data_IF_431470352421
#
_entry.id   IF_431470352421
#
_cell.length_a   1.000
_cell.length_b   1.000
_cell.length_c   1.000
_cell.angle_alpha   90.00
_cell.angle_beta   90.00
_cell.angle_gamma   90.00
#
_symmetry.space_group_name_H-M   'P 1'
#
loop_
_entity.id
_entity.type
_entity.pdbx_description
1 polymer ?
#
# COMPACT_ATOMS: atom_id res chain seq x y z
N UNK A 1 -24.07 36.57 -0.49
CA UNK A 1 -23.81 35.36 -0.10
C UNK A 1 -22.36 34.64 0.01
N UNK A 2 -22.25 34.32 0.98
CA UNK A 2 -20.71 33.48 0.60
C UNK A 2 -21.11 32.41 0.16
N UNK A 3 -20.54 31.96 -0.74
CA UNK A 3 -19.73 30.46 -1.49
C UNK A 3 -19.63 30.20 -0.54
N UNK A 4 -20.10 29.34 0.33
CA UNK A 4 -19.71 27.94 1.11
C UNK A 4 -19.44 27.22 0.31
N UNK A 5 -17.42 27.27 0.00
CA UNK A 5 -16.62 26.61 -0.82
C UNK A 5 -17.17 24.46 -0.96
N UNK A 6 -17.03 23.82 -1.84
CA UNK A 6 -17.17 22.63 -1.70
C UNK A 6 -15.68 22.00 -1.09
N UNK A 7 -15.93 21.30 -0.04
CA UNK A 7 -15.10 20.13 0.25
C UNK A 7 -15.33 18.69 0.10
N UNK A 8 -14.35 18.50 -0.23
CA UNK A 8 -13.98 17.08 -0.90
C UNK A 8 -12.67 16.32 0.00
N UNK A 9 -12.95 14.82 0.10
CA UNK A 9 -12.14 14.04 0.45
C UNK A 9 -11.43 12.96 -0.58
N UNK A 10 -10.16 12.86 -0.85
CA UNK A 10 -9.77 11.72 -1.75
C UNK A 10 -8.76 10.80 -0.63
N UNK A 11 -9.28 9.52 -1.26
CA UNK A 11 -8.69 8.51 -0.02
C UNK A 11 -7.71 7.48 -1.52
N UNK A 12 -6.45 7.38 -1.00
CA UNK A 12 -5.69 6.38 -1.85
C UNK A 12 -5.39 5.23 -1.01
N UNK A 13 -5.30 3.96 -1.71
CA UNK A 13 -4.85 2.76 -0.97
C UNK A 13 -3.76 2.16 -1.01
N UNK A 14 -3.26 2.39 0.28
CA UNK A 14 -1.43 2.26 0.05
C UNK A 14 -0.68 0.84 -0.41
N UNK A 15 -0.42 1.30 -1.35
CA UNK A 15 0.30 -0.01 -2.53
C UNK A 15 -0.16 -0.86 -2.63
N UNK A 16 -1.54 -0.69 -3.09
CA UNK A 16 -2.97 -1.51 -3.03
C UNK A 16 -2.73 -2.64 -3.46
N UNK A 17 -2.17 -3.41 -4.45
CA UNK A 17 -1.96 -4.88 -4.84
C UNK A 17 -0.96 -5.81 -4.07
N UNK A 18 -0.51 -4.64 -3.68
CA UNK A 18 1.18 -5.83 -2.51
C UNK A 18 0.62 -5.70 -1.63
N UNK A 19 -0.27 -4.96 -0.81
CA UNK A 19 -1.30 -4.76 0.70
C UNK A 19 -1.99 -6.47 0.52
N UNK A 20 -2.89 -6.23 -0.67
CA UNK A 20 -3.74 -7.26 -1.16
C UNK A 20 -3.18 -8.38 -0.57
N UNK A 21 -1.98 -8.91 -1.56
CA UNK A 21 -1.16 -9.65 -1.86
C UNK A 21 -0.45 -10.52 -0.19
N UNK A 22 0.10 -9.58 0.51
CA UNK A 22 0.50 -9.48 2.34
C UNK A 22 -0.79 -9.93 3.14
N UNK A 23 -2.34 -9.46 2.72
CA UNK A 23 -3.06 -9.73 3.83
C UNK A 23 -3.60 -11.22 3.57
N UNK A 24 -3.72 -11.59 2.46
CA UNK A 24 -3.71 -12.79 1.58
C UNK A 24 -3.26 -14.07 2.41
N UNK A 25 -1.64 -13.38 2.59
CA UNK A 25 -0.70 -14.30 3.05
C UNK A 25 -0.34 -14.19 4.89
N UNK A 26 -1.42 -13.61 5.04
CA UNK A 26 -1.58 -13.14 6.96
C UNK A 26 0.00 -12.56 7.08
N UNK A 27 0.68 -11.74 6.44
CA UNK A 27 1.77 -10.71 6.49
C UNK A 27 1.30 -9.49 7.08
N UNK A 28 2.18 -8.39 7.71
CA UNK A 28 1.64 -7.25 7.39
C UNK A 28 2.13 -6.52 6.40
N UNK A 29 1.23 -5.69 5.72
CA UNK A 29 1.83 -4.79 4.21
C UNK A 29 2.70 -3.59 4.68
N UNK A 30 2.85 -3.08 5.98
CA UNK A 30 3.88 -2.09 6.16
C UNK A 30 5.40 -2.39 6.70
N UNK A 31 5.13 -4.04 7.05
CA UNK A 31 6.74 -4.58 7.31
C UNK A 31 7.34 -5.46 6.56
N UNK A 32 6.51 -5.70 5.69
CA UNK A 32 6.71 -7.20 4.58
C UNK A 32 7.60 -6.58 3.07
N UNK A 33 8.56 -6.92 3.09
CA UNK A 33 8.98 -6.92 2.10
C UNK A 33 8.59 -7.67 1.13
N UNK A 34 7.85 -7.11 -0.52
CA UNK A 34 6.69 -7.57 -1.18
C UNK A 34 6.86 -6.66 -2.30
N UNK A 35 6.87 -7.37 -4.11
CA UNK A 35 6.59 -6.94 -5.04
C UNK A 35 5.39 -7.70 -5.60
N UNK A 36 4.41 -7.01 -6.26
CA UNK A 36 3.68 -7.58 -7.30
C UNK A 36 4.58 -7.87 -8.78
N UNK A 37 4.06 -9.06 -9.79
CA UNK A 37 5.23 -8.81 -10.92
C UNK A 37 4.99 -10.42 -11.30
N UNK A 38 5.00 -10.13 -12.74
CA UNK A 38 4.82 -11.38 -13.39
C UNK A 38 6.28 -12.52 -13.94
N UNK A 39 6.33 -12.42 -12.89
CA UNK A 39 7.88 -13.44 -12.60
C UNK A 39 8.55 -14.35 -13.90
N UNK A 40 7.17 -15.04 -14.63
CA UNK A 40 7.26 -15.87 -15.47
C UNK A 40 7.69 -15.59 -16.93
N UNK A 41 7.67 -13.88 -17.38
CA UNK A 41 7.51 -13.29 -18.07
C UNK A 41 9.16 -12.79 -18.58
N UNK A 42 9.70 -11.98 -17.86
CA UNK A 42 11.20 -11.71 -17.78
C UNK A 42 11.22 -10.20 -16.39
N UNK A 43 12.61 -10.51 -16.26
CA UNK A 43 13.13 -9.43 -15.59
C UNK A 43 12.87 -8.23 -15.85
N UNK A 44 12.47 -7.65 -17.11
CA UNK A 44 12.45 -6.44 -17.52
C UNK A 44 10.81 -5.87 -17.40
N UNK A 45 9.66 -6.97 -16.60
CA UNK A 45 8.67 -6.82 -16.33
C UNK A 45 8.19 -5.96 -15.40
N UNK A 46 7.45 -4.59 -15.29
CA UNK A 46 7.00 -3.36 -14.35
C UNK A 46 6.24 -4.01 -13.24
N UNK A 47 6.76 -3.82 -11.77
CA UNK A 47 5.96 -4.32 -10.89
C UNK A 47 4.81 -3.48 -10.48
N UNK A 48 3.64 -4.21 -10.35
CA UNK A 48 2.36 -3.42 -10.34
C UNK A 48 2.30 -2.81 -9.08
N UNK A 49 3.25 -3.36 -8.29
CA UNK A 49 2.74 -2.68 -6.86
C UNK A 49 4.37 -3.29 -6.11
N UNK A 50 4.82 -1.77 -5.05
CA UNK A 50 5.79 -2.07 -4.27
C UNK A 50 5.54 -2.09 -2.76
N UNK A 51 6.12 -2.98 -1.83
CA UNK A 51 5.29 -2.55 -0.46
C UNK A 51 5.90 -1.41 -0.06
N UNK A 52 5.47 -0.84 1.48
CA UNK A 52 6.23 0.63 1.56
C UNK A 52 7.59 0.34 1.91
N UNK A 53 8.07 -1.04 2.30
CA UNK A 53 9.32 -1.58 3.29
C UNK A 53 10.42 -1.34 2.31
N UNK A 54 9.94 -1.99 1.10
CA UNK A 54 10.67 -2.50 0.15
C UNK A 54 11.18 -0.95 -0.68
N UNK A 55 10.02 -0.10 -0.59
CA UNK A 55 10.15 1.03 -1.33
C UNK A 55 11.06 2.39 -0.31
N UNK A 56 11.25 2.01 0.95
CA UNK A 56 12.38 2.70 1.77
C UNK A 56 13.76 2.42 1.90
N UNK A 57 13.81 1.20 0.81
CA UNK A 57 15.34 1.14 -0.25
C UNK A 57 15.85 2.23 -0.87
N UNK A 58 14.73 2.93 -1.43
CA UNK A 58 15.01 4.06 -2.68
C UNK A 58 14.04 3.11 -4.15
N UNK A 59 13.47 1.79 -4.14
CA UNK A 59 12.90 1.18 -4.87
C UNK A 59 11.66 2.05 -5.78
N UNK A 60 11.10 2.09 -6.95
CA UNK A 60 10.01 2.89 -7.23
C UNK A 60 8.80 2.04 -6.83
N UNK A 61 7.71 2.72 -6.94
CA UNK A 61 6.22 1.71 -6.90
C UNK A 61 6.19 1.36 -8.04
N UNK A 62 6.82 1.62 -9.05
CA UNK A 62 6.47 0.81 -10.09
C UNK A 62 8.28 0.47 -10.82
N UNK A 63 8.98 0.30 -10.56
CA UNK A 63 10.00 -0.19 -11.04
C UNK A 63 9.99 -2.07 -11.91
N UNK A 64 10.99 -1.88 -12.60
CA UNK A 64 10.98 -3.18 -13.19
C UNK A 64 11.51 -3.99 -12.20
N UNK A 65 11.84 -5.43 -12.50
CA UNK A 65 11.50 -6.72 -11.56
C UNK A 65 13.50 -6.45 -11.23
N UNK A 66 14.26 -6.28 -12.64
CA UNK A 66 15.81 -6.11 -12.50
C UNK A 66 16.16 -5.38 -11.78
N UNK A 67 15.67 -3.84 -11.82
CA UNK A 67 15.92 -2.71 -10.76
C UNK A 67 15.58 -3.18 -9.31
N UNK A 68 14.74 -4.01 -8.88
CA UNK A 68 14.63 -4.34 -7.47
C UNK A 68 15.69 -5.34 -7.15
N UNK A 69 15.90 -6.11 -7.93
CA UNK A 69 16.80 -7.10 -7.99
C UNK A 69 18.19 -6.90 -7.64
N UNK A 70 18.61 -6.01 -8.69
CA UNK A 70 19.66 -4.52 -8.63
C UNK A 70 20.77 -4.51 -6.95
N UNK A 71 18.90 -3.17 -6.80
CA UNK A 71 18.76 -2.56 -5.77
C UNK A 71 18.87 -3.56 -4.60
N UNK A 72 18.56 -4.48 -4.31
CA UNK A 72 18.35 -5.38 -2.99
C UNK A 72 20.11 -6.21 -3.01
N UNK A 73 20.76 -6.10 -4.04
CA UNK A 73 21.77 -6.88 -4.25
C UNK A 73 23.24 -5.49 -3.57
N UNK A 74 22.82 -4.17 -4.02
CA UNK A 74 23.54 -3.10 -3.61
C UNK A 74 23.32 -2.75 -1.64
N UNK A 75 21.67 -2.82 -1.57
CA UNK A 75 21.93 -3.02 -0.42
C UNK A 75 21.99 -4.14 0.77
N UNK A 76 22.33 -5.29 0.05
CA UNK A 76 23.16 -6.53 0.71
C UNK A 76 24.55 -6.31 0.78
N UNK A 77 25.43 -5.52 -0.14
CA UNK A 77 26.47 -5.51 -0.24
C UNK A 77 26.74 -4.37 1.28
N UNK A 78 25.92 -3.58 1.22
CA UNK A 78 26.33 -2.39 1.98
C UNK A 78 26.22 -2.95 3.23
N UNK A 79 25.40 -4.13 3.58
CA UNK A 79 25.28 -4.46 4.70
C UNK A 79 26.29 -5.70 5.51
N UNK A 80 27.12 -6.34 4.22
CA UNK A 80 27.82 -6.84 4.44
C UNK A 80 29.16 -6.39 5.37
N UNK A 81 29.19 -4.84 4.31
CA UNK A 81 30.48 -3.78 4.97
C UNK A 81 30.24 -3.49 6.09
N UNK A 82 29.10 -3.41 6.67
CA UNK A 82 28.92 -2.98 7.93
C UNK A 82 28.84 -3.86 8.97
N UNK A 83 28.52 -5.03 8.86
CA UNK A 83 28.94 -6.61 9.77
C UNK A 83 30.32 -6.90 9.57
N UNK A 84 31.12 -6.20 8.83
CA UNK A 84 32.17 -6.64 8.77
C UNK A 84 32.31 -8.57 8.14
N UNK A 85 31.43 -8.82 7.62
CA UNK A 85 31.85 -10.58 7.15
C UNK A 85 30.56 -10.58 6.64
N UNK A 86 30.15 -11.79 6.22
CA UNK A 86 29.29 -12.83 5.02
C UNK A 86 27.83 -12.62 6.28
N UNK A 87 26.67 -12.59 5.31
CA UNK A 87 25.30 -12.21 5.80
C UNK A 87 24.22 -13.43 6.66
N UNK A 88 23.79 -13.43 7.76
CA UNK A 88 23.09 -14.10 8.36
C UNK A 88 21.92 -14.86 7.69
N UNK A 89 20.94 -15.06 8.28
CA UNK A 89 19.73 -15.80 7.75
C UNK A 89 18.80 -14.63 6.86
N UNK A 90 17.96 -15.10 5.76
CA UNK A 90 17.58 -13.79 5.04
C UNK A 90 15.83 -13.68 5.45
N UNK A 91 15.71 -12.36 5.18
CA UNK A 91 14.29 -12.00 5.77
C UNK A 91 13.55 -10.94 5.11
N UNK A 92 12.51 -11.05 4.71
CA UNK A 92 12.00 -10.69 4.11
C UNK A 92 10.56 -9.34 5.07
N UNK A 93 11.43 -9.64 6.30
CA UNK A 93 10.58 -8.59 7.52
C UNK A 93 11.37 -7.11 8.11
N UNK A 94 10.94 -5.97 7.53
CA UNK A 94 11.31 -5.01 7.63
C UNK A 94 11.87 -4.67 9.29
N UNK A 95 11.11 -5.05 10.26
CA UNK A 95 11.54 -5.45 12.06
C UNK A 95 12.49 -6.34 12.03
N UNK A 96 12.49 -7.70 11.78
CA UNK A 96 13.75 -8.09 12.02
C UNK A 96 14.97 -7.87 11.38
N UNK A 97 14.64 -7.00 9.95
CA UNK A 97 16.19 -6.82 9.18
C UNK A 97 16.94 -5.51 9.92
N UNK A 98 15.86 -4.81 10.80
CA UNK A 98 16.21 -3.27 11.57
C UNK A 98 16.60 -3.85 12.97
N UNK A 99 16.15 -5.16 13.45
CA UNK A 99 16.72 -5.35 14.64
C UNK A 99 18.22 -6.29 14.48
N UNK A 100 18.02 -6.87 13.62
CA UNK A 100 20.03 -7.30 13.22
C UNK A 100 20.57 -7.18 11.63
N UNK A 101 21.34 -6.19 12.00
CA UNK A 101 21.86 -5.97 11.23
C UNK A 101 22.86 -6.93 10.26
N UNK A 102 23.31 -8.08 10.49
CA UNK A 102 23.41 -9.04 9.50
C UNK A 102 22.73 -10.00 8.97
N UNK A 103 21.41 -9.67 8.73
CA UNK A 103 20.71 -10.44 8.38
C UNK A 103 20.33 -9.66 6.98
N UNK A 104 20.29 -11.19 5.91
CA UNK A 104 20.44 -10.60 4.00
C UNK A 104 18.71 -9.86 3.84
N UNK A 105 18.77 -8.89 3.52
CA UNK A 105 17.58 -8.28 3.24
C UNK A 105 17.09 -8.95 1.75
N UNK A 106 15.97 -10.02 1.56
CA UNK A 106 15.01 -10.73 0.68
C UNK A 106 13.89 -9.95 0.48
N UNK A 107 12.89 -10.51 -0.75
CA UNK A 107 11.62 -9.29 -0.71
C UNK A 107 10.96 -10.71 -1.25
N UNK A 108 9.58 -11.05 -1.08
CA UNK A 108 8.53 -12.29 -2.32
C UNK A 108 8.36 -11.70 -3.50
N UNK A 109 8.11 -12.41 -4.48
CA UNK A 109 7.62 -11.84 -5.94
C UNK A 109 6.32 -12.51 -5.57
N UNK A 110 4.81 -11.76 -5.91
CA UNK A 110 3.87 -12.60 -5.98
C UNK A 110 2.99 -11.95 -7.45
N UNK A 111 2.64 -13.10 -8.08
CA UNK A 111 1.95 -13.01 -9.23
C UNK A 111 0.79 -12.18 -9.09
N UNK A 112 0.20 -11.08 -10.13
CA UNK A 112 -1.10 -10.18 -10.59
C UNK A 112 -1.79 -11.50 -10.69
N UNK A 113 -3.07 -10.97 -9.21
CA UNK A 113 -4.34 -11.45 -9.43
C UNK A 113 -5.33 -10.32 -9.54
N UNK A 114 -5.36 -9.92 -10.11
CA UNK A 114 -6.49 -8.61 -10.89
C UNK A 114 -8.09 -9.16 -10.54
N UNK A 115 -8.73 -10.27 -10.60
CA UNK A 115 -9.98 -10.22 -9.90
C UNK A 115 -9.72 -10.67 -9.13
N UNK A 116 -9.21 -10.71 -7.91
CA UNK A 116 -8.58 -10.62 -6.43
C UNK A 116 -8.37 -9.23 -5.87
N UNK A 117 -7.73 -7.84 -6.71
CA UNK A 117 -7.50 -6.53 -6.46
C UNK A 117 -9.25 -5.96 -6.32
N UNK A 118 -10.05 -6.23 -7.27
CA UNK A 118 -11.48 -5.85 -7.73
C UNK A 118 -12.19 -6.50 -6.59
N UNK A 119 -12.45 -7.63 -6.42
CA UNK A 119 -12.89 -7.95 -5.02
C UNK A 119 -13.06 -7.44 -3.74
N UNK A 120 -11.47 -6.98 -3.59
CA UNK A 120 -11.06 -5.95 -2.38
C UNK A 120 -11.37 -4.58 -2.41
N UNK A 121 -11.22 -4.20 -3.53
CA UNK A 121 -11.86 -2.98 -4.03
C UNK A 121 -13.24 -2.56 -4.19
N UNK A 122 -14.08 -3.58 -4.45
CA UNK A 122 -15.32 -3.74 -4.11
C UNK A 122 -15.45 -3.75 -2.86
N UNK A 123 -15.10 -4.10 -1.81
CA UNK A 123 -15.40 -4.44 -0.44
C UNK A 123 -14.98 -3.19 0.21
N UNK A 124 -13.73 -2.70 -0.15
CA UNK A 124 -13.13 -1.22 0.34
C UNK A 124 -14.65 -0.03 -0.05
N UNK A 125 -14.97 -0.45 -1.21
CA UNK A 125 -16.09 0.84 -1.75
C UNK A 125 -17.44 1.11 -0.91
N UNK A 126 -17.70 -0.61 -0.68
CA UNK A 126 -18.78 -0.92 0.38
C UNK A 126 -18.49 0.18 2.12
N UNK A 127 -17.39 0.06 2.58
CA UNK A 127 -16.98 0.47 3.52
C UNK A 127 -17.25 2.31 3.20
N UNK A 128 -16.92 2.77 2.12
CA UNK A 128 -17.52 3.83 1.60
C UNK A 128 -18.83 4.67 1.97
N UNK A 129 -19.42 3.32 1.50
CA UNK A 129 -21.08 3.59 1.39
C UNK A 129 -21.65 3.78 2.92
N UNK A 130 -21.40 3.25 3.13
CA UNK A 130 -22.00 3.44 4.81
C UNK A 130 -21.78 4.60 5.11
N UNK A 131 -21.07 5.63 4.53
CA UNK A 131 -21.02 7.06 4.95
C UNK A 131 -21.75 8.00 4.12
N UNK A 132 -21.37 7.66 3.15
CA UNK A 132 -21.61 8.48 1.70
C UNK A 132 -22.57 8.07 0.75
N UNK A 133 -23.04 8.62 0.09
CA UNK A 133 -24.16 8.28 -0.98
C UNK A 133 -23.60 7.75 -2.33
N UNK A 134 -23.75 7.22 -3.26
CA UNK A 134 -22.67 6.50 -4.08
C UNK A 134 -22.50 8.02 -5.37
N UNK A 135 -23.58 8.97 -5.06
CA UNK A 135 -23.88 9.84 -6.32
C UNK A 135 -22.63 10.87 -5.72
N UNK A 136 -21.98 10.96 -4.64
CA UNK A 136 -21.32 11.71 -3.93
C UNK A 136 -19.72 11.39 -3.75
N UNK A 137 -19.58 10.14 -4.45
CA UNK A 137 -18.52 9.45 -4.54
C UNK A 137 -17.97 9.19 -6.16
N UNK A 138 -17.16 9.56 -6.21
CA UNK A 138 -16.28 8.92 -7.66
C UNK A 138 -15.11 8.34 -7.44
N UNK A 139 -15.04 7.01 -8.37
CA UNK A 139 -13.97 6.16 -8.37
C UNK A 139 -13.36 6.90 -9.57
N UNK A 140 -11.92 6.92 -8.76
CA UNK A 140 -10.89 7.57 -9.93
C UNK A 140 -10.01 6.20 -10.23
N UNK A 141 -10.00 5.17 -9.58
CA UNK A 141 -9.23 4.23 -10.29
C UNK A 141 -9.55 3.00 -9.05
N UNK A 142 -9.00 1.52 -9.49
CA UNK A 142 -8.95 0.83 -8.45
C UNK A 142 -9.13 0.59 -6.91
N UNK A 143 -8.21 2.14 -6.50
CA UNK A 143 -7.57 2.10 -4.86
C UNK A 143 -7.65 3.74 -4.87
N UNK A 144 -8.25 4.55 -5.68
CA UNK A 144 -8.33 6.03 -5.79
C UNK A 144 -9.70 6.33 -5.54
N UNK A 145 -10.55 6.86 -4.64
CA UNK A 145 -11.56 7.80 -4.61
C UNK A 145 -11.84 9.06 -4.56
N UNK A 146 -12.71 10.07 -5.00
CA UNK A 146 -13.03 11.18 -4.59
C UNK A 146 -14.04 11.17 -3.97
N UNK A 147 -14.51 12.22 -2.79
CA UNK A 147 -15.94 12.18 -2.23
C UNK A 147 -16.33 13.60 -2.09
N UNK A 148 -17.14 14.07 -2.32
CA UNK A 148 -18.03 15.21 -1.80
C UNK A 148 -18.90 15.08 -0.51
N UNK A 149 -18.00 16.00 0.61
CA UNK A 149 -18.39 15.84 1.91
C UNK A 149 -19.30 16.87 2.54
N UNK A 150 -19.54 17.79 1.30
CA UNK A 150 -19.89 19.00 1.64
C UNK A 150 -20.99 19.13 2.71
N UNK A 151 -21.97 18.38 2.44
CA UNK A 151 -23.54 18.36 2.85
C UNK A 151 -23.36 17.13 4.39
N UNK A 152 -22.12 16.35 4.04
CA UNK A 152 -22.33 15.26 5.28
C UNK A 152 -21.34 15.89 6.87
N UNK A 153 -20.70 16.90 6.79
CA UNK A 153 -20.03 17.61 7.48
C UNK A 153 -20.88 18.03 8.71
N UNK A 154 -21.97 18.77 8.40
CA UNK A 154 -22.94 19.09 9.04
C UNK A 154 -23.32 18.22 10.31
N UNK A 155 -23.87 16.95 9.07
CA UNK A 155 -25.00 16.12 9.71
C UNK A 155 -23.96 14.91 10.67
N UNK A 156 -22.82 14.55 10.16
CA UNK A 156 -21.85 13.82 11.49
C UNK A 156 -21.77 14.60 12.39
N UNK A 157 -21.70 16.04 12.27
CA UNK A 157 -20.93 16.99 13.93
C UNK A 157 -19.55 16.76 13.38
N UNK A 158 -18.75 16.69 12.37
CA UNK A 158 -17.38 16.53 12.05
C UNK A 158 -16.66 17.03 10.71
N UNK A 159 -15.15 17.32 11.17
CA UNK A 159 -14.56 18.52 9.95
C UNK A 159 -14.23 16.85 9.17
N UNK A 160 -13.75 17.62 8.17
CA UNK A 160 -13.43 16.22 7.00
C UNK A 160 -12.48 15.81 7.55
N UNK A 161 -11.57 15.79 7.73
CA UNK A 161 -10.35 15.49 8.94
C UNK A 161 -10.90 14.02 9.76
N UNK A 162 -12.20 14.47 10.60
CA UNK A 162 -12.54 13.88 11.42
C UNK A 162 -13.51 12.11 10.14
N UNK A 163 -13.94 13.09 9.76
CA UNK A 163 -14.43 12.10 8.46
C UNK A 163 -13.72 10.87 8.13
N UNK A 164 -12.48 11.55 7.24
CA UNK A 164 -11.40 10.75 6.45
C UNK A 164 -11.10 9.68 8.04
N UNK A 165 -10.55 9.85 8.69
CA UNK A 165 -9.93 9.26 10.05
C UNK A 165 -10.87 7.93 9.99
N UNK A 166 -12.17 8.21 10.30
CA UNK A 166 -13.37 7.47 10.21
C UNK A 166 -13.42 6.41 8.79
N UNK A 167 -13.52 6.55 8.32
CA UNK A 167 -13.30 5.94 7.02
C UNK A 167 -12.35 5.31 6.66
N UNK A 168 -11.07 5.52 7.14
CA UNK A 168 -9.61 4.90 7.13
C UNK A 168 -9.52 4.18 8.04
N UNK A 169 -10.46 4.32 9.40
CA UNK A 169 -10.19 3.55 10.21
C UNK A 169 -11.00 1.96 10.06
N UNK A 170 -12.15 2.27 9.43
CA UNK A 170 -12.84 1.31 8.66
C UNK A 170 -12.60 0.39 7.75
N UNK A 171 -12.04 0.78 6.63
CA UNK A 171 -10.92 0.20 5.67
C UNK A 171 -10.09 -0.40 6.36
N UNK A 172 -8.88 0.03 6.92
CA UNK A 172 -8.04 -1.04 7.80
C UNK A 172 -9.02 -2.35 8.73
N UNK A 173 -10.19 -1.65 9.06
CA UNK A 173 -10.59 -3.09 10.06
C UNK A 173 -11.27 -3.86 8.93
N UNK A 174 -11.89 -3.55 8.19
CA UNK A 174 -12.45 -4.58 7.70
C UNK A 174 -11.16 -5.64 6.58
N UNK A 175 -10.29 -4.88 6.00
CA UNK A 175 -9.36 -5.33 5.08
C UNK A 175 -7.97 -5.58 5.03
N UNK A 176 -7.79 -4.75 6.01
CA UNK A 176 -6.31 -4.82 6.83
C UNK A 176 -5.28 -3.79 6.27
N UNK A 177 -6.34 -3.04 5.14
CA UNK A 177 -5.38 -2.04 4.06
C UNK A 177 -5.53 -0.69 4.36
N UNK A 178 -3.83 -0.09 4.60
CA UNK A 178 -3.77 1.09 5.21
C UNK A 178 -4.18 2.10 4.06
N UNK A 179 -4.83 3.21 3.86
CA UNK A 179 -5.03 4.07 3.16
C UNK A 179 -4.55 5.60 3.21
N UNK A 180 -4.33 6.61 2.77
CA UNK A 180 -4.03 7.80 3.11
C UNK A 180 -5.70 8.38 2.28
N UNK A 181 -5.55 9.91 3.10
CA UNK A 181 -6.46 10.81 2.63
C UNK A 181 -6.43 12.43 2.50
N UNK A 182 -6.48 13.26 1.60
CA UNK A 182 -5.89 14.63 1.59
C UNK A 182 -7.68 15.23 1.18
#
# INVERSE_FOLDING_TARGET
>A
MQQSGRTYIAIDLKSFYASVECMERGLDPLTTNLVVADASRTEKTICLAVTPSLKAYGISGRARLFEVVERVKEVNAERRRKAGGELSEKSCDANKLAADPSREVDYLIAPPRMAKYIQISTQVYNVYLKYIAPEDIHVYSIDEVMMDVTNYLQTYRMTARELAKVMISDVLHTTGITATAG
#
